data_IF_397638583483
#
_entry.id   IF_397638583483
#
_cell.length_a   1.000
_cell.length_b   1.000
_cell.length_c   1.000
_cell.angle_alpha   90.00
_cell.angle_beta   90.00
_cell.angle_gamma   90.00
#
_symmetry.space_group_name_H-M   'P 1'
#
loop_
_entity.id
_entity.type
_entity.pdbx_description
1 polymer ?
2 non-polymer ?
3 non-polymer ?
4 non-polymer ?
5 water ?
#
# COMPACT_ATOMS: atom_id res chain seq x y z
N UNK A 13 5.27 0.54 8.41
CA UNK A 13 5.25 -0.93 8.67
C UNK A 13 4.66 -1.71 7.50
N UNK A 14 4.72 -3.05 7.59
CA UNK A 14 4.20 -3.92 6.56
C UNK A 14 2.69 -4.09 6.76
N UNK A 15 2.00 -4.31 5.63
CA UNK A 15 0.59 -4.63 5.59
C UNK A 15 0.47 -6.09 5.18
N UNK A 16 -0.33 -6.92 5.90
CA UNK A 16 -0.53 -8.32 5.52
C UNK A 16 -1.00 -8.43 4.07
N UNK A 17 -0.50 -9.45 3.37
CA UNK A 17 -0.68 -9.56 1.93
C UNK A 17 -1.80 -10.55 1.60
N UNK A 18 -2.34 -11.21 2.64
CA UNK A 18 -3.31 -12.28 2.46
C UNK A 18 -2.62 -13.64 2.36
N UNK A 19 -3.30 -14.67 2.84
CA UNK A 19 -2.76 -16.02 2.87
C UNK A 19 -2.71 -16.59 1.44
N UNK A 20 -1.68 -17.40 1.17
CA UNK A 20 -1.57 -18.08 -0.10
C UNK A 20 -1.42 -19.58 0.12
N UNK A 21 -2.34 -20.35 -0.47
CA UNK A 21 -2.16 -21.78 -0.69
C UNK A 21 -2.60 -22.13 -2.10
N UNK A 22 -1.95 -23.15 -2.68
CA UNK A 22 -2.17 -23.51 -4.07
C UNK A 22 -2.11 -25.03 -4.24
N UNK A 42 -5.59 -23.52 -9.57
CA UNK A 42 -5.29 -23.64 -8.11
C UNK A 42 -3.95 -22.99 -7.79
N UNK A 43 -2.96 -23.22 -8.67
CA UNK A 43 -1.60 -22.74 -8.47
C UNK A 43 -1.45 -21.33 -9.02
N UNK A 44 -2.11 -20.37 -8.36
CA UNK A 44 -2.00 -18.97 -8.71
C UNK A 44 -1.13 -18.27 -7.66
N UNK A 45 -0.07 -17.60 -8.13
CA UNK A 45 0.89 -16.93 -7.26
C UNK A 45 0.24 -15.69 -6.65
N UNK A 46 0.62 -15.40 -5.39
CA UNK A 46 0.31 -14.13 -4.77
C UNK A 46 1.44 -13.15 -5.15
N UNK A 47 1.04 -12.03 -5.77
CA UNK A 47 1.99 -11.02 -6.21
C UNK A 47 1.65 -9.70 -5.50
N UNK A 48 2.64 -9.18 -4.77
CA UNK A 48 2.47 -7.95 -4.02
C UNK A 48 3.76 -7.13 -4.08
N UNK A 49 3.63 -5.83 -3.77
CA UNK A 49 4.76 -4.91 -3.74
C UNK A 49 5.73 -5.34 -2.64
N UNK A 50 7.03 -5.38 -2.98
CA UNK A 50 8.07 -5.75 -2.04
C UNK A 50 8.57 -4.49 -1.33
N UNK A 51 7.85 -4.09 -0.27
CA UNK A 51 8.10 -2.85 0.44
C UNK A 51 9.31 -3.00 1.36
N UNK A 52 9.70 -4.24 1.62
CA UNK A 52 10.76 -4.58 2.56
C UNK A 52 12.09 -3.96 2.10
N UNK A 53 12.16 -3.58 0.82
CA UNK A 53 13.39 -3.05 0.24
C UNK A 53 13.70 -1.66 0.79
N UNK A 54 12.68 -0.97 1.31
CA UNK A 54 12.81 0.39 1.79
C UNK A 54 13.19 0.40 3.28
N UNK A 55 13.48 -0.78 3.82
CA UNK A 55 13.72 -0.94 5.26
C UNK A 55 15.20 -1.24 5.53
N UNK A 56 15.65 -0.85 6.73
CA UNK A 56 17.00 -1.11 7.19
C UNK A 56 17.10 -2.53 7.73
N UNK A 57 15.98 -3.27 7.67
CA UNK A 57 15.92 -4.63 8.17
C UNK A 57 16.22 -5.62 7.04
N UNK A 58 16.40 -5.09 5.82
CA UNK A 58 16.53 -5.91 4.62
C UNK A 58 17.70 -6.87 4.75
N UNK A 59 18.87 -6.36 5.18
CA UNK A 59 20.08 -7.17 5.29
C UNK A 59 19.85 -8.32 6.26
N UNK A 60 19.20 -8.02 7.39
CA UNK A 60 18.88 -9.01 8.40
C UNK A 60 17.92 -10.05 7.82
N UNK A 61 16.92 -9.58 7.06
CA UNK A 61 15.94 -10.48 6.46
C UNK A 61 16.60 -11.36 5.41
N UNK A 62 17.43 -10.75 4.56
CA UNK A 62 18.12 -11.46 3.49
C UNK A 62 19.03 -12.53 4.08
N UNK A 63 19.65 -12.22 5.22
CA UNK A 63 20.56 -13.13 5.91
C UNK A 63 19.89 -14.49 6.14
N UNK A 64 18.62 -14.47 6.52
CA UNK A 64 17.94 -15.68 6.97
C UNK A 64 17.18 -16.35 5.81
N UNK A 65 16.62 -15.55 4.90
CA UNK A 65 15.62 -16.07 4.00
C UNK A 65 16.02 -16.00 2.53
N UNK A 66 16.92 -15.07 2.19
CA UNK A 66 17.30 -14.91 0.78
C UNK A 66 18.26 -16.03 0.39
N UNK A 67 18.02 -16.61 -0.81
CA UNK A 67 18.98 -17.50 -1.43
C UNK A 67 20.14 -16.63 -1.93
N UNK A 68 21.33 -16.85 -1.35
CA UNK A 68 22.50 -16.04 -1.66
C UNK A 68 22.83 -16.14 -3.15
N UNK A 69 23.33 -15.02 -3.71
CA UNK A 69 23.64 -14.95 -5.13
C UNK A 69 24.71 -15.97 -5.50
N UNK A 70 25.54 -16.34 -4.52
CA UNK A 70 26.63 -17.27 -4.71
C UNK A 70 26.10 -18.68 -5.01
N UNK A 71 24.78 -18.88 -4.83
CA UNK A 71 24.14 -20.15 -5.08
C UNK A 71 23.55 -20.19 -6.48
N UNK A 72 23.46 -19.02 -7.12
CA UNK A 72 22.99 -18.92 -8.49
C UNK A 72 24.17 -19.21 -9.41
N UNK A 73 24.14 -20.40 -10.03
CA UNK A 73 25.27 -20.89 -10.82
C UNK A 73 25.35 -20.16 -12.16
N UNK A 74 24.27 -20.21 -12.94
CA UNK A 74 24.25 -19.58 -14.25
C UNK A 74 22.83 -19.19 -14.65
N UNK A 75 22.73 -18.50 -15.79
CA UNK A 75 21.45 -18.04 -16.33
C UNK A 75 21.53 -18.08 -17.85
N UNK A 76 20.39 -18.42 -18.48
CA UNK A 76 20.21 -18.27 -19.91
C UNK A 76 18.78 -17.83 -20.20
N UNK A 77 18.52 -17.56 -21.48
CA UNK A 77 17.24 -17.06 -21.96
C UNK A 77 17.14 -17.35 -23.45
N UNK A 78 15.92 -17.23 -23.99
CA UNK A 78 15.64 -17.72 -25.33
C UNK A 78 15.59 -16.58 -26.34
N UNK A 79 15.82 -15.34 -25.89
CA UNK A 79 15.55 -14.18 -26.73
C UNK A 79 16.75 -13.27 -26.94
N UNK A 80 17.96 -13.75 -26.60
CA UNK A 80 19.16 -12.94 -26.70
C UNK A 80 19.09 -11.72 -25.80
N UNK A 81 19.71 -10.62 -26.24
CA UNK A 81 19.82 -9.41 -25.44
C UNK A 81 19.84 -8.18 -26.35
N UNK A 82 19.32 -7.07 -25.82
CA UNK A 82 19.37 -5.79 -26.51
C UNK A 82 20.68 -5.09 -26.14
N UNK A 83 21.48 -4.79 -27.17
CA UNK A 83 22.74 -4.07 -27.01
C UNK A 83 23.61 -4.77 -25.97
N UNK A 84 23.90 -4.06 -24.87
CA UNK A 84 24.80 -4.58 -23.84
C UNK A 84 24.04 -4.92 -22.57
N UNK A 85 22.71 -5.05 -22.68
CA UNK A 85 21.87 -5.41 -21.54
C UNK A 85 21.84 -6.94 -21.40
N UNK A 86 22.99 -7.51 -21.04
CA UNK A 86 23.23 -8.95 -21.06
C UNK A 86 22.47 -9.64 -19.92
N UNK A 87 22.21 -10.94 -20.11
CA UNK A 87 21.33 -11.73 -19.25
C UNK A 87 21.88 -11.82 -17.82
N UNK A 88 23.21 -11.76 -17.68
CA UNK A 88 23.85 -11.85 -16.37
C UNK A 88 23.44 -10.66 -15.50
N UNK A 89 23.10 -9.54 -16.14
CA UNK A 89 22.74 -8.31 -15.44
C UNK A 89 21.40 -8.47 -14.72
N UNK A 90 20.70 -9.59 -14.95
CA UNK A 90 19.42 -9.85 -14.31
C UNK A 90 19.62 -10.48 -12.93
N UNK A 91 20.84 -10.93 -12.62
CA UNK A 91 21.12 -11.63 -11.38
C UNK A 91 22.47 -11.19 -10.81
N UNK A 92 22.79 -9.90 -10.94
CA UNK A 92 24.10 -9.39 -10.54
C UNK A 92 24.00 -8.65 -9.21
N UNK A 93 22.79 -8.60 -8.63
CA UNK A 93 22.57 -8.01 -7.32
C UNK A 93 22.50 -6.49 -7.37
N UNK A 94 22.36 -5.95 -8.58
CA UNK A 94 22.30 -4.50 -8.78
C UNK A 94 20.99 -4.16 -9.49
N UNK A 95 20.12 -3.41 -8.79
CA UNK A 95 18.82 -3.04 -9.33
C UNK A 95 18.98 -2.04 -10.48
N UNK A 96 20.16 -1.42 -10.58
CA UNK A 96 20.37 -0.34 -11.53
C UNK A 96 21.01 -0.85 -12.83
N UNK A 97 21.25 -2.16 -12.90
CA UNK A 97 21.64 -2.81 -14.13
C UNK A 97 20.54 -3.80 -14.50
N UNK A 98 20.23 -3.91 -15.80
CA UNK A 98 19.13 -4.75 -16.23
C UNK A 98 19.52 -5.56 -17.46
N UNK A 99 18.87 -6.72 -17.61
CA UNK A 99 18.82 -7.42 -18.88
C UNK A 99 17.59 -6.96 -19.65
N UNK A 100 17.73 -6.85 -20.98
CA UNK A 100 16.60 -6.68 -21.86
C UNK A 100 16.76 -7.64 -23.04
N UNK A 101 15.66 -8.27 -23.43
CA UNK A 101 15.64 -9.20 -24.55
C UNK A 101 16.03 -8.48 -25.84
N UNK A 102 16.55 -9.26 -26.79
CA UNK A 102 16.81 -8.77 -28.14
C UNK A 102 15.64 -9.07 -29.08
N UNK A 103 14.73 -9.93 -28.61
CA UNK A 103 13.56 -10.32 -29.39
C UNK A 103 12.31 -10.16 -28.52
N UNK A 104 11.43 -9.18 -28.83
CA UNK A 104 10.24 -8.94 -28.01
C UNK A 104 9.20 -10.03 -28.20
N UNK A 105 8.29 -10.16 -27.22
CA UNK A 105 7.16 -11.06 -27.33
C UNK A 105 6.34 -10.69 -28.57
N UNK A 106 5.82 -11.71 -29.25
CA UNK A 106 4.79 -11.54 -30.27
C UNK A 106 3.84 -12.72 -30.21
N UNK A 107 3.02 -12.88 -31.25
CA UNK A 107 2.00 -13.92 -31.29
C UNK A 107 2.62 -15.31 -31.35
N UNK A 108 3.92 -15.38 -31.70
CA UNK A 108 4.57 -16.65 -31.97
C UNK A 108 5.69 -16.91 -30.97
N UNK A 109 6.16 -15.85 -30.29
CA UNK A 109 7.34 -15.98 -29.44
C UNK A 109 7.05 -15.45 -28.04
N UNK A 110 7.45 -16.24 -27.03
CA UNK A 110 7.36 -15.86 -25.63
C UNK A 110 8.74 -15.91 -24.99
N UNK A 111 9.18 -14.76 -24.47
CA UNK A 111 10.45 -14.65 -23.76
C UNK A 111 10.41 -15.49 -22.49
N UNK A 112 11.51 -16.20 -22.22
CA UNK A 112 11.68 -16.91 -20.97
C UNK A 112 13.14 -16.83 -20.52
N UNK A 113 13.32 -16.95 -19.20
CA UNK A 113 14.63 -16.95 -18.56
C UNK A 113 14.73 -18.22 -17.74
N UNK A 114 15.90 -18.88 -17.79
CA UNK A 114 16.15 -20.09 -17.03
C UNK A 114 17.36 -19.85 -16.13
N UNK A 115 17.14 -19.95 -14.81
CA UNK A 115 18.20 -19.82 -13.83
C UNK A 115 18.56 -21.21 -13.32
N UNK A 116 19.88 -21.51 -13.32
CA UNK A 116 20.41 -22.75 -12.77
C UNK A 116 21.06 -22.45 -11.42
N UNK A 117 20.71 -23.25 -10.40
CA UNK A 117 21.28 -23.12 -9.08
C UNK A 117 22.40 -24.15 -8.89
N UNK A 118 23.33 -23.84 -7.98
CA UNK A 118 24.47 -24.70 -7.67
C UNK A 118 23.98 -26.10 -7.27
N UNK A 119 23.03 -26.12 -6.33
CA UNK A 119 22.41 -27.36 -5.88
C UNK A 119 20.90 -27.20 -5.92
N UNK A 120 20.17 -28.31 -5.81
CA UNK A 120 18.72 -28.28 -5.70
C UNK A 120 18.36 -27.42 -4.49
N UNK A 121 17.55 -26.39 -4.74
CA UNK A 121 17.23 -25.38 -3.75
C UNK A 121 15.72 -25.26 -3.60
N UNK A 122 15.27 -25.19 -2.33
CA UNK A 122 13.85 -25.03 -2.03
C UNK A 122 13.52 -23.54 -2.00
N UNK A 123 12.61 -23.13 -2.89
CA UNK A 123 12.26 -21.72 -3.08
C UNK A 123 10.74 -21.60 -3.08
N UNK A 124 10.25 -20.50 -2.52
CA UNK A 124 8.82 -20.24 -2.49
C UNK A 124 8.51 -18.86 -3.06
N UNK A 125 9.55 -18.05 -3.32
CA UNK A 125 9.32 -16.67 -3.70
C UNK A 125 10.37 -16.19 -4.71
N UNK A 126 9.89 -15.39 -5.67
CA UNK A 126 10.74 -14.61 -6.56
C UNK A 126 10.44 -13.14 -6.28
N UNK A 127 11.51 -12.36 -6.05
CA UNK A 127 11.40 -10.90 -6.03
C UNK A 127 11.98 -10.38 -7.34
N UNK A 128 11.15 -9.64 -8.08
CA UNK A 128 11.45 -9.26 -9.45
C UNK A 128 11.16 -7.78 -9.68
N UNK A 129 11.99 -7.16 -10.54
CA UNK A 129 11.73 -5.83 -11.05
C UNK A 129 12.06 -5.78 -12.54
N UNK A 130 11.26 -5.03 -13.30
CA UNK A 130 11.61 -4.67 -14.66
C UNK A 130 12.79 -3.69 -14.60
N UNK A 131 13.31 -3.32 -15.78
CA UNK A 131 14.35 -2.32 -15.91
C UNK A 131 13.97 -1.06 -15.13
N UNK A 132 14.98 -0.36 -14.60
CA UNK A 132 14.74 0.80 -13.76
C UNK A 132 15.49 2.02 -14.29
N UNK A 133 15.79 2.03 -15.60
CA UNK A 133 16.47 3.14 -16.23
C UNK A 133 15.46 4.19 -16.68
N UNK A 134 15.75 4.85 -17.81
CA UNK A 134 14.90 5.91 -18.34
C UNK A 134 13.58 5.35 -18.86
N UNK A 135 13.58 4.06 -19.24
CA UNK A 135 12.38 3.40 -19.71
C UNK A 135 11.85 2.45 -18.63
N UNK A 136 11.92 2.90 -17.37
CA UNK A 136 11.53 2.09 -16.22
C UNK A 136 10.14 1.51 -16.43
N UNK A 137 10.02 0.20 -16.21
CA UNK A 137 8.74 -0.49 -16.28
C UNK A 137 8.57 -1.27 -17.58
N UNK A 138 9.21 -0.80 -18.66
CA UNK A 138 9.12 -1.46 -19.95
C UNK A 138 9.64 -2.89 -19.81
N UNK A 139 8.81 -3.85 -20.27
CA UNK A 139 9.18 -5.26 -20.27
C UNK A 139 8.79 -5.97 -18.98
N UNK A 140 8.04 -5.28 -18.10
CA UNK A 140 7.55 -5.88 -16.88
C UNK A 140 6.70 -7.11 -17.20
N UNK A 141 6.92 -8.19 -16.43
CA UNK A 141 6.19 -9.43 -16.59
C UNK A 141 4.79 -9.28 -15.98
N UNK A 142 3.88 -8.70 -16.77
CA UNK A 142 2.50 -8.47 -16.37
C UNK A 142 1.81 -9.80 -16.06
N UNK A 143 2.11 -10.81 -16.87
CA UNK A 143 1.71 -12.18 -16.63
C UNK A 143 2.94 -13.08 -16.78
N UNK A 144 2.99 -14.15 -15.98
CA UNK A 144 4.16 -15.01 -15.96
C UNK A 144 3.78 -16.43 -15.57
N UNK A 145 4.68 -17.36 -15.87
CA UNK A 145 4.59 -18.74 -15.42
C UNK A 145 5.96 -19.16 -14.90
N UNK A 146 5.96 -19.98 -13.86
CA UNK A 146 7.18 -20.47 -13.23
C UNK A 146 7.21 -21.99 -13.34
N UNK A 147 8.35 -22.51 -13.83
CA UNK A 147 8.53 -23.93 -14.07
C UNK A 147 9.73 -24.42 -13.28
N UNK A 148 9.73 -25.73 -12.95
CA UNK A 148 10.79 -26.35 -12.19
C UNK A 148 11.39 -27.51 -12.97
N UNK A 149 12.71 -27.68 -12.80
CA UNK A 149 13.41 -28.88 -13.20
C UNK A 149 14.43 -29.23 -12.13
N UNK A 150 14.59 -30.54 -11.87
CA UNK A 150 15.55 -31.02 -10.88
C UNK A 150 16.81 -31.50 -11.58
N UNK A 151 16.83 -31.38 -12.92
CA UNK A 151 17.98 -31.79 -13.72
C UNK A 151 18.64 -30.55 -14.32
N UNK A 152 19.87 -30.72 -14.81
CA UNK A 152 20.68 -29.63 -15.33
C UNK A 152 20.36 -29.35 -16.79
N UNK A 153 19.87 -30.38 -17.51
CA UNK A 153 19.63 -30.25 -18.94
C UNK A 153 18.36 -31.02 -19.33
N UNK A 154 17.78 -30.63 -20.48
CA UNK A 154 16.60 -31.27 -21.02
C UNK A 154 15.33 -30.49 -20.69
N UNK A 155 14.32 -30.61 -21.57
CA UNK A 155 13.05 -29.96 -21.35
C UNK A 155 12.11 -30.92 -20.60
N UNK A 156 12.27 -30.95 -19.27
CA UNK A 156 11.43 -31.76 -18.40
C UNK A 156 10.72 -30.86 -17.40
N UNK A 157 10.62 -29.56 -17.72
CA UNK A 157 10.08 -28.57 -16.83
C UNK A 157 8.60 -28.84 -16.55
N UNK A 158 8.22 -28.71 -15.28
CA UNK A 158 6.83 -28.83 -14.85
C UNK A 158 6.36 -27.48 -14.31
N UNK A 159 5.09 -27.16 -14.55
CA UNK A 159 4.52 -25.88 -14.15
C UNK A 159 4.34 -25.85 -12.63
N UNK A 160 4.89 -24.81 -12.00
CA UNK A 160 4.81 -24.64 -10.56
C UNK A 160 3.70 -23.63 -10.23
N UNK A 161 3.71 -22.49 -10.90
CA UNK A 161 2.82 -21.40 -10.57
C UNK A 161 2.62 -20.46 -11.76
N UNK A 162 1.39 -19.94 -11.89
CA UNK A 162 1.08 -18.87 -12.81
C UNK A 162 0.66 -17.65 -12.01
N UNK A 163 0.92 -16.45 -12.56
CA UNK A 163 0.64 -15.23 -11.83
C UNK A 163 0.50 -14.02 -12.75
N UNK A 164 0.09 -12.90 -12.14
CA UNK A 164 -0.10 -11.64 -12.84
C UNK A 164 0.05 -10.50 -11.84
N UNK A 165 0.33 -9.31 -12.38
CA UNK A 165 0.41 -8.09 -11.59
C UNK A 165 -0.01 -6.93 -12.48
N UNK A 166 -1.12 -6.28 -12.13
CA UNK A 166 -1.74 -5.27 -12.97
C UNK A 166 -1.56 -3.88 -12.36
N UNK A 167 -0.95 -3.81 -11.17
CA UNK A 167 -0.93 -2.58 -10.40
C UNK A 167 -0.04 -1.53 -11.07
N UNK A 168 1.23 -1.86 -11.26
CA UNK A 168 2.21 -0.95 -11.85
C UNK A 168 3.37 -1.74 -12.44
N UNK A 169 4.00 -1.18 -13.47
CA UNK A 169 5.10 -1.84 -14.14
C UNK A 169 6.43 -1.47 -13.49
N UNK A 170 6.40 -0.47 -12.60
CA UNK A 170 7.60 0.15 -12.06
C UNK A 170 7.99 -0.50 -10.74
N UNK A 171 7.13 -1.39 -10.21
CA UNK A 171 7.26 -1.89 -8.85
C UNK A 171 8.23 -3.06 -8.79
N UNK A 172 8.91 -3.18 -7.64
CA UNK A 172 9.59 -4.39 -7.23
C UNK A 172 8.57 -5.27 -6.53
N UNK A 173 8.31 -6.46 -7.09
CA UNK A 173 7.20 -7.29 -6.64
C UNK A 173 7.72 -8.59 -6.03
N UNK A 174 7.02 -9.07 -4.99
CA UNK A 174 7.22 -10.37 -4.42
C UNK A 174 6.21 -11.33 -5.03
N UNK A 175 6.72 -12.39 -5.68
CA UNK A 175 5.91 -13.44 -6.26
C UNK A 175 6.02 -14.66 -5.36
N UNK A 176 4.88 -15.08 -4.78
CA UNK A 176 4.85 -16.12 -3.76
C UNK A 176 4.04 -17.31 -4.26
N UNK A 177 4.64 -18.50 -4.16
CA UNK A 177 4.03 -19.73 -4.61
C UNK A 177 4.35 -20.84 -3.61
N UNK A 178 3.89 -22.07 -3.91
CA UNK A 178 4.16 -23.22 -3.06
C UNK A 178 5.67 -23.49 -3.03
N UNK A 179 6.26 -23.70 -1.84
CA UNK A 179 7.68 -24.04 -1.72
C UNK A 179 8.01 -25.24 -2.60
N UNK A 180 9.02 -25.07 -3.46
CA UNK A 180 9.34 -26.05 -4.49
C UNK A 180 10.86 -26.21 -4.58
N UNK A 181 11.29 -27.43 -4.91
CA UNK A 181 12.69 -27.71 -5.17
C UNK A 181 13.02 -27.33 -6.61
N UNK A 182 14.14 -26.62 -6.79
CA UNK A 182 14.61 -26.21 -8.11
C UNK A 182 16.09 -26.51 -8.26
N UNK A 183 16.45 -27.21 -9.35
CA UNK A 183 17.80 -27.14 -9.87
C UNK A 183 17.84 -26.06 -10.95
N UNK A 184 16.80 -26.04 -11.78
CA UNK A 184 16.57 -24.96 -12.73
C UNK A 184 15.16 -24.39 -12.52
N UNK A 185 15.07 -23.05 -12.55
CA UNK A 185 13.81 -22.35 -12.48
C UNK A 185 13.62 -21.60 -13.80
N UNK A 186 12.50 -21.89 -14.49
CA UNK A 186 12.15 -21.20 -15.72
C UNK A 186 11.10 -20.14 -15.42
N UNK A 187 11.38 -18.91 -15.85
CA UNK A 187 10.46 -17.79 -15.74
C UNK A 187 10.04 -17.35 -17.13
N UNK A 188 8.74 -17.48 -17.43
CA UNK A 188 8.18 -17.17 -18.74
C UNK A 188 7.45 -15.83 -18.66
N UNK A 189 7.77 -14.94 -19.61
CA UNK A 189 7.08 -13.67 -19.75
C UNK A 189 5.85 -13.86 -20.62
N UNK A 190 4.79 -14.43 -20.04
CA UNK A 190 3.55 -14.70 -20.74
C UNK A 190 3.00 -13.41 -21.34
N UNK A 191 3.04 -12.34 -20.54
CA UNK A 191 2.77 -10.99 -21.02
C UNK A 191 3.85 -10.06 -20.48
N UNK A 192 4.52 -9.36 -21.40
CA UNK A 192 5.51 -8.35 -21.04
C UNK A 192 5.02 -6.99 -21.51
N UNK A 193 5.15 -5.98 -20.64
CA UNK A 193 4.76 -4.63 -20.97
C UNK A 193 5.56 -4.16 -22.18
N UNK A 194 4.83 -3.88 -23.28
CA UNK A 194 5.41 -3.42 -24.54
C UNK A 194 6.33 -4.49 -25.15
N UNK A 195 6.19 -5.74 -24.65
CA UNK A 195 6.70 -6.94 -25.30
C UNK A 195 8.20 -7.13 -25.09
N UNK A 196 8.95 -6.04 -24.90
CA UNK A 196 10.39 -6.10 -24.75
C UNK A 196 10.77 -6.50 -23.32
N UNK A 197 10.60 -7.80 -23.02
CA UNK A 197 10.85 -8.35 -21.69
C UNK A 197 12.16 -7.83 -21.13
N UNK A 198 12.12 -7.36 -19.87
CA UNK A 198 13.31 -6.89 -19.18
C UNK A 198 13.31 -7.37 -17.73
N UNK A 199 14.50 -7.36 -17.11
CA UNK A 199 14.66 -7.75 -15.73
C UNK A 199 15.86 -7.04 -15.12
N UNK A 200 15.59 -6.20 -14.12
CA UNK A 200 16.64 -5.55 -13.35
C UNK A 200 17.25 -6.57 -12.39
N UNK A 201 16.39 -7.31 -11.68
CA UNK A 201 16.83 -8.35 -10.78
C UNK A 201 15.79 -9.47 -10.72
N UNK A 202 16.30 -10.72 -10.64
CA UNK A 202 15.56 -11.86 -10.15
C UNK A 202 16.21 -12.30 -8.83
N UNK A 203 15.45 -12.21 -7.75
CA UNK A 203 15.91 -12.64 -6.44
C UNK A 203 15.03 -13.77 -5.92
N UNK A 204 15.65 -14.71 -5.20
CA UNK A 204 14.96 -15.91 -4.76
C UNK A 204 15.03 -16.00 -3.23
N UNK A 205 13.92 -16.45 -2.64
CA UNK A 205 13.80 -16.54 -1.19
C UNK A 205 13.27 -17.91 -0.78
N UNK A 206 13.74 -18.38 0.38
CA UNK A 206 13.22 -19.58 1.02
C UNK A 206 11.94 -19.24 1.76
N UNK A 207 11.21 -20.29 2.16
CA UNK A 207 9.95 -20.17 2.87
C UNK A 207 10.14 -19.42 4.18
N UNK A 208 9.20 -18.52 4.48
CA UNK A 208 9.17 -17.78 5.74
C UNK A 208 7.81 -17.99 6.40
N UNK A 209 7.74 -19.03 7.24
CA UNK A 209 6.46 -19.51 7.79
C UNK A 209 5.80 -18.43 8.65
N UNK A 210 6.61 -17.72 9.45
CA UNK A 210 6.08 -16.71 10.35
C UNK A 210 5.55 -15.52 9.55
N UNK A 211 6.24 -15.19 8.45
CA UNK A 211 5.81 -14.13 7.55
C UNK A 211 4.46 -14.50 6.94
N UNK A 212 4.30 -15.78 6.61
CA UNK A 212 3.07 -16.26 5.99
C UNK A 212 1.94 -16.29 7.03
N UNK A 213 2.30 -16.52 8.30
CA UNK A 213 1.33 -16.44 9.39
C UNK A 213 0.82 -15.01 9.50
N UNK A 214 1.74 -14.04 9.44
CA UNK A 214 1.40 -12.63 9.49
C UNK A 214 0.50 -12.27 8.30
N UNK A 215 0.77 -12.87 7.14
CA UNK A 215 0.04 -12.54 5.93
C UNK A 215 -1.40 -13.02 6.02
N UNK A 216 -1.66 -13.99 6.92
CA UNK A 216 -3.00 -14.51 7.12
C UNK A 216 -3.70 -13.94 8.35
N UNK A 217 -3.26 -12.74 8.79
CA UNK A 217 -3.76 -12.10 9.99
C UNK A 217 -5.24 -11.74 9.84
N UNK A 218 -5.63 -11.33 8.63
CA UNK A 218 -7.00 -10.96 8.34
C UNK A 218 -7.63 -11.95 7.37
N UNK A 219 -8.97 -11.96 7.31
CA UNK A 219 -9.71 -12.96 6.55
C UNK A 219 -9.63 -12.69 5.05
N UNK A 220 -9.54 -11.41 4.67
CA UNK A 220 -9.58 -11.02 3.27
C UNK A 220 -8.84 -9.70 3.06
N UNK A 221 -8.87 -9.21 1.82
CA UNK A 221 -8.07 -8.07 1.39
C UNK A 221 -8.60 -6.76 1.97
N UNK A 222 -9.80 -6.79 2.56
CA UNK A 222 -10.36 -5.59 3.16
C UNK A 222 -9.85 -5.40 4.59
N UNK A 223 -9.31 -6.49 5.16
CA UNK A 223 -8.58 -6.46 6.43
C UNK A 223 -9.41 -5.77 7.52
N UNK A 224 -10.67 -6.18 7.67
CA UNK A 224 -11.56 -5.58 8.65
C UNK A 224 -12.10 -6.64 9.58
N UNK A 225 -11.64 -7.88 9.39
CA UNK A 225 -12.00 -9.00 10.24
C UNK A 225 -10.74 -9.85 10.48
N UNK A 226 -10.42 -10.08 11.75
CA UNK A 226 -9.26 -10.86 12.13
C UNK A 226 -9.57 -12.34 11.93
N UNK A 227 -8.57 -13.08 11.40
CA UNK A 227 -8.69 -14.50 11.17
C UNK A 227 -8.88 -15.24 12.49
N UNK A 228 -9.49 -16.44 12.39
CA UNK A 228 -9.93 -17.21 13.54
C UNK A 228 -8.78 -17.51 14.49
N UNK A 229 -7.58 -17.79 13.96
CA UNK A 229 -6.48 -18.23 14.80
C UNK A 229 -5.89 -17.06 15.58
N UNK A 230 -6.38 -15.83 15.34
CA UNK A 230 -5.90 -14.66 16.05
C UNK A 230 -7.07 -13.81 16.57
N UNK A 231 -8.26 -14.40 16.63
CA UNK A 231 -9.49 -13.63 16.78
C UNK A 231 -9.80 -13.28 18.24
N UNK A 232 -8.82 -13.45 19.13
CA UNK A 232 -8.94 -12.92 20.49
C UNK A 232 -7.63 -12.21 20.85
N UNK A 233 -7.68 -11.36 21.87
CA UNK A 233 -6.50 -10.65 22.33
C UNK A 233 -5.46 -11.64 22.84
N UNK A 234 -5.92 -12.73 23.47
CA UNK A 234 -5.04 -13.78 23.94
C UNK A 234 -4.25 -14.36 22.77
N UNK A 235 -4.96 -14.71 21.69
CA UNK A 235 -4.34 -15.33 20.53
C UNK A 235 -3.40 -14.34 19.85
N UNK A 236 -3.86 -13.09 19.70
CA UNK A 236 -3.11 -12.08 18.97
C UNK A 236 -1.83 -11.72 19.72
N UNK A 237 -1.95 -11.49 21.04
CA UNK A 237 -0.82 -11.10 21.87
C UNK A 237 0.23 -12.20 21.89
N UNK A 238 -0.23 -13.45 21.88
CA UNK A 238 0.67 -14.60 21.84
C UNK A 238 1.39 -14.67 20.50
N UNK A 239 0.67 -14.32 19.42
CA UNK A 239 1.26 -14.27 18.09
C UNK A 239 2.34 -13.20 18.03
N UNK A 240 2.04 -12.03 18.60
CA UNK A 240 2.99 -10.93 18.65
C UNK A 240 4.28 -11.40 19.33
N UNK A 241 4.12 -12.13 20.44
CA UNK A 241 5.25 -12.65 21.20
C UNK A 241 6.03 -13.66 20.35
N UNK A 242 5.30 -14.42 19.52
CA UNK A 242 5.89 -15.44 18.67
C UNK A 242 6.81 -14.82 17.62
N UNK A 243 6.54 -13.55 17.25
CA UNK A 243 7.20 -12.89 16.14
C UNK A 243 8.40 -12.08 16.60
N UNK A 244 8.64 -12.00 17.91
CA UNK A 244 9.52 -10.98 18.48
C UNK A 244 10.95 -11.14 17.97
N UNK A 245 11.38 -12.37 17.66
CA UNK A 245 12.75 -12.63 17.26
C UNK A 245 12.89 -12.55 15.74
N UNK A 246 11.78 -12.35 15.03
CA UNK A 246 11.79 -12.30 13.58
C UNK A 246 12.54 -11.06 13.10
N UNK A 247 13.42 -11.19 12.07
CA UNK A 247 14.18 -10.06 11.55
C UNK A 247 13.39 -8.82 11.13
N UNK A 248 12.11 -8.98 10.78
CA UNK A 248 11.29 -7.85 10.41
C UNK A 248 10.11 -7.70 11.35
N UNK A 249 10.32 -8.09 12.61
CA UNK A 249 9.31 -7.96 13.66
C UNK A 249 8.80 -6.54 13.75
N UNK A 250 9.71 -5.56 13.65
CA UNK A 250 9.37 -4.15 13.80
C UNK A 250 8.37 -3.72 12.73
N UNK A 251 8.43 -4.36 11.55
CA UNK A 251 7.57 -3.99 10.43
C UNK A 251 6.21 -4.68 10.56
N UNK A 252 6.10 -5.64 11.49
CA UNK A 252 4.85 -6.37 11.70
C UNK A 252 3.95 -5.61 12.67
N UNK A 253 4.54 -4.69 13.45
CA UNK A 253 3.87 -4.07 14.58
C UNK A 253 2.60 -3.35 14.13
N UNK A 254 2.65 -2.71 12.96
CA UNK A 254 1.53 -1.94 12.44
C UNK A 254 0.32 -2.84 12.23
N UNK A 255 0.53 -3.95 11.53
CA UNK A 255 -0.53 -4.91 11.24
C UNK A 255 -1.13 -5.49 12.51
N UNK A 256 -0.27 -5.82 13.48
CA UNK A 256 -0.66 -6.38 14.77
C UNK A 256 -1.53 -5.37 15.51
N UNK A 257 -1.13 -4.09 15.47
CA UNK A 257 -1.87 -3.03 16.14
C UNK A 257 -3.22 -2.82 15.45
N UNK A 258 -3.22 -2.97 14.11
CA UNK A 258 -4.43 -2.88 13.31
C UNK A 258 -5.42 -3.96 13.76
N UNK A 259 -4.94 -5.19 13.89
CA UNK A 259 -5.75 -6.31 14.34
C UNK A 259 -6.28 -6.05 15.74
N UNK A 260 -5.44 -5.47 16.60
CA UNK A 260 -5.80 -5.20 17.98
C UNK A 260 -6.94 -4.18 18.02
N UNK A 261 -6.84 -3.14 17.17
CA UNK A 261 -7.84 -2.09 17.12
C UNK A 261 -9.20 -2.65 16.70
N UNK A 262 -9.17 -3.63 15.78
CA UNK A 262 -10.38 -4.27 15.29
C UNK A 262 -11.00 -5.13 16.39
N UNK A 263 -10.16 -5.88 17.11
CA UNK A 263 -10.63 -6.79 18.15
C UNK A 263 -11.28 -6.03 19.30
N UNK A 264 -10.83 -4.79 19.54
CA UNK A 264 -11.29 -4.02 20.68
C UNK A 264 -12.25 -2.91 20.25
N UNK A 265 -12.70 -2.96 18.99
CA UNK A 265 -13.54 -1.91 18.46
C UNK A 265 -14.90 -1.91 19.15
N UNK A 266 -15.44 -0.71 19.39
CA UNK A 266 -16.76 -0.55 19.97
C UNK A 266 -17.76 -0.26 18.84
N UNK A 267 -19.05 -0.52 19.13
CA UNK A 267 -20.11 -0.35 18.16
C UNK A 267 -20.20 1.11 17.70
N UNK A 268 -20.60 1.28 16.44
CA UNK A 268 -20.78 2.59 15.83
C UNK A 268 -21.98 3.28 16.46
N UNK A 269 -21.71 4.36 17.21
CA UNK A 269 -22.76 5.16 17.82
C UNK A 269 -22.48 6.63 17.56
N UNK A 270 -22.87 7.16 16.37
CA UNK A 270 -22.60 8.55 16.01
C UNK A 270 -23.27 9.54 16.95
N UNK A 271 -22.51 10.57 17.36
CA UNK A 271 -23.02 11.64 18.19
C UNK A 271 -23.33 12.84 17.31
N UNK A 272 -23.81 13.92 17.94
CA UNK A 272 -24.08 15.17 17.25
C UNK A 272 -22.88 16.11 17.45
N UNK A 273 -22.43 16.71 16.35
CA UNK A 273 -21.31 17.65 16.37
C UNK A 273 -21.85 19.08 16.39
N UNK A 274 -21.41 19.84 17.40
CA UNK A 274 -21.73 21.25 17.53
C UNK A 274 -20.73 22.06 16.72
N UNK A 275 -21.21 22.72 15.67
CA UNK A 275 -20.37 23.50 14.79
C UNK A 275 -20.49 24.99 15.14
N UNK A 276 -19.43 25.75 14.79
CA UNK A 276 -19.38 27.18 15.06
C UNK A 276 -18.09 27.79 14.54
N UNK A 277 -18.14 29.11 14.27
CA UNK A 277 -16.99 29.86 13.79
C UNK A 277 -15.97 30.00 14.91
N UNK A 278 -14.68 29.88 14.55
CA UNK A 278 -13.60 29.96 15.53
C UNK A 278 -12.48 30.84 14.96
N UNK A 279 -11.56 31.27 15.85
CA UNK A 279 -10.42 32.07 15.47
C UNK A 279 -9.15 31.60 16.19
N UNK A 280 -9.25 30.51 16.98
CA UNK A 280 -8.15 30.08 17.83
C UNK A 280 -7.01 29.47 17.02
N UNK A 281 -7.25 29.22 15.73
CA UNK A 281 -6.21 28.72 14.84
C UNK A 281 -5.08 29.74 14.73
N UNK A 282 -5.39 31.00 15.04
CA UNK A 282 -4.42 32.09 14.99
C UNK A 282 -3.48 32.00 16.20
N UNK A 283 -3.95 31.33 17.27
CA UNK A 283 -3.25 31.28 18.53
C UNK A 283 -2.17 30.19 18.49
N UNK A 284 -0.92 30.63 18.28
CA UNK A 284 0.22 29.73 18.12
C UNK A 284 0.37 28.82 19.34
N UNK A 285 0.35 29.43 20.53
CA UNK A 285 0.58 28.70 21.77
C UNK A 285 -0.51 27.65 21.96
N UNK A 286 -1.76 28.03 21.67
CA UNK A 286 -2.90 27.12 21.78
C UNK A 286 -2.73 25.94 20.82
N UNK A 287 -2.25 26.22 19.61
CA UNK A 287 -2.03 25.21 18.58
C UNK A 287 -0.96 24.23 19.06
N UNK A 288 0.07 24.76 19.74
CA UNK A 288 1.17 23.95 20.24
C UNK A 288 0.65 22.88 21.19
N UNK A 289 -0.45 23.19 21.90
CA UNK A 289 -0.98 22.30 22.92
C UNK A 289 -2.08 21.41 22.34
N UNK A 290 -2.96 21.98 21.51
CA UNK A 290 -4.23 21.34 21.20
C UNK A 290 -4.34 20.89 19.74
N UNK A 291 -3.59 21.52 18.84
CA UNK A 291 -3.65 21.14 17.43
C UNK A 291 -2.65 20.02 17.16
N UNK A 292 -3.15 18.96 16.50
CA UNK A 292 -2.30 17.89 16.01
C UNK A 292 -1.27 18.49 15.06
N UNK A 293 0.04 18.21 15.26
CA UNK A 293 1.08 18.71 14.35
C UNK A 293 0.80 18.29 12.91
N UNK A 294 1.05 19.21 11.98
CA UNK A 294 0.83 18.97 10.55
C UNK A 294 1.67 17.80 10.07
N UNK A 295 2.80 17.55 10.75
CA UNK A 295 3.74 16.52 10.35
C UNK A 295 3.24 15.14 10.77
N UNK A 296 2.09 15.08 11.46
CA UNK A 296 1.49 13.80 11.81
C UNK A 296 0.67 13.28 10.65
N UNK A 297 0.51 14.11 9.60
CA UNK A 297 -0.25 13.72 8.42
C UNK A 297 0.64 12.85 7.54
N UNK A 298 0.21 11.61 7.32
CA UNK A 298 0.94 10.65 6.51
C UNK A 298 0.62 10.87 5.03
N UNK A 299 -0.67 11.07 4.72
CA UNK A 299 -1.12 11.27 3.36
C UNK A 299 -2.53 11.86 3.37
N UNK A 300 -2.95 12.37 2.21
CA UNK A 300 -4.29 12.90 2.01
C UNK A 300 -4.78 12.48 0.63
N UNK A 301 -6.09 12.20 0.53
CA UNK A 301 -6.74 11.88 -0.74
C UNK A 301 -8.23 12.18 -0.63
N UNK A 302 -8.92 12.16 -1.78
CA UNK A 302 -10.34 12.47 -1.86
C UNK A 302 -10.99 11.62 -2.95
N UNK A 303 -12.32 11.56 -2.92
CA UNK A 303 -13.07 10.64 -3.77
C UNK A 303 -13.38 11.30 -5.11
N UNK A 304 -13.40 12.64 -5.13
CA UNK A 304 -13.52 13.37 -6.38
C UNK A 304 -12.16 13.54 -7.04
N UNK A 305 -12.10 14.42 -8.05
CA UNK A 305 -10.83 14.86 -8.60
C UNK A 305 -10.52 16.24 -8.00
N UNK A 306 -10.04 17.16 -8.83
CA UNK A 306 -9.86 18.55 -8.42
C UNK A 306 -9.97 19.47 -9.63
N UNK A 307 -10.71 20.56 -9.45
CA UNK A 307 -10.90 21.58 -10.48
C UNK A 307 -9.60 22.38 -10.64
N UNK A 308 -9.14 22.48 -11.90
CA UNK A 308 -7.94 23.23 -12.27
C UNK A 308 -6.74 22.74 -11.46
N UNK A 309 -6.05 23.67 -10.79
CA UNK A 309 -4.85 23.35 -10.03
C UNK A 309 -5.11 23.53 -8.54
N UNK A 310 -6.38 23.39 -8.14
CA UNK A 310 -6.76 23.42 -6.73
C UNK A 310 -6.69 22.01 -6.16
N UNK A 311 -5.46 21.50 -6.04
CA UNK A 311 -5.18 20.13 -5.66
C UNK A 311 -5.44 19.94 -4.16
N UNK A 312 -5.38 18.67 -3.71
CA UNK A 312 -5.83 18.27 -2.38
C UNK A 312 -4.82 18.69 -1.32
N UNK A 313 -3.53 18.79 -1.69
CA UNK A 313 -2.46 19.01 -0.73
C UNK A 313 -2.54 20.40 -0.10
N UNK A 314 -3.22 21.34 -0.77
CA UNK A 314 -3.31 22.70 -0.27
C UNK A 314 -4.53 22.86 0.63
N UNK A 315 -5.11 21.72 1.04
CA UNK A 315 -6.10 21.72 2.10
C UNK A 315 -5.40 21.57 3.45
N UNK A 316 -4.09 21.26 3.41
CA UNK A 316 -3.31 20.97 4.61
C UNK A 316 -1.93 21.61 4.51
N UNK A 317 -1.85 22.79 3.88
CA UNK A 317 -0.56 23.44 3.68
C UNK A 317 -0.37 24.57 4.69
N UNK A 318 -1.31 24.68 5.64
CA UNK A 318 -1.27 25.70 6.69
C UNK A 318 -1.29 27.09 6.05
N UNK A 319 -2.21 27.28 5.10
CA UNK A 319 -2.36 28.53 4.36
C UNK A 319 -3.84 28.73 4.05
N UNK A 320 -4.47 29.70 4.72
CA UNK A 320 -5.91 29.90 4.63
C UNK A 320 -6.28 30.51 3.28
N UNK A 321 -5.26 30.77 2.43
CA UNK A 321 -5.47 31.44 1.16
C UNK A 321 -5.47 30.44 0.01
N UNK A 322 -4.77 29.31 0.18
CA UNK A 322 -4.77 28.24 -0.79
C UNK A 322 -5.88 27.25 -0.43
N UNK A 323 -6.54 26.68 -1.45
CA UNK A 323 -7.66 25.79 -1.21
C UNK A 323 -7.72 24.68 -2.26
N UNK A 324 -8.21 23.51 -1.82
CA UNK A 324 -8.58 22.44 -2.71
C UNK A 324 -10.02 22.65 -3.17
N UNK A 325 -10.28 22.33 -4.44
CA UNK A 325 -11.62 22.30 -4.99
C UNK A 325 -11.84 20.92 -5.62
N UNK A 326 -13.06 20.40 -5.49
CA UNK A 326 -13.41 19.08 -5.99
C UNK A 326 -13.47 19.10 -7.51
N UNK A 327 -13.25 17.92 -8.11
CA UNK A 327 -13.41 17.72 -9.54
C UNK A 327 -14.67 16.93 -9.86
N UNK A 328 -15.58 16.86 -8.87
CA UNK A 328 -16.84 16.13 -8.96
C UNK A 328 -17.79 16.67 -7.90
N UNK A 329 -18.99 17.10 -8.33
CA UNK A 329 -19.92 17.76 -7.42
C UNK A 329 -20.88 16.72 -6.80
N UNK A 330 -21.51 17.13 -5.69
CA UNK A 330 -22.43 16.30 -4.92
C UNK A 330 -23.69 16.04 -5.73
N UNK A 331 -23.83 14.81 -6.25
CA UNK A 331 -25.01 14.39 -6.97
C UNK A 331 -26.08 13.94 -5.98
N UNK A 332 -27.19 13.41 -6.50
CA UNK A 332 -28.26 12.84 -5.69
C UNK A 332 -27.80 11.53 -5.07
N UNK A 333 -26.75 10.93 -5.64
CA UNK A 333 -26.24 9.64 -5.23
C UNK A 333 -24.78 9.74 -4.82
N UNK A 334 -24.25 10.96 -4.77
CA UNK A 334 -22.83 11.17 -4.55
C UNK A 334 -22.59 12.25 -3.48
N UNK A 335 -21.69 11.92 -2.54
CA UNK A 335 -21.16 12.87 -1.58
C UNK A 335 -19.66 12.98 -1.82
N UNK A 336 -19.12 14.21 -1.69
CA UNK A 336 -17.68 14.41 -1.71
C UNK A 336 -17.12 14.05 -0.34
N UNK A 337 -15.96 13.36 -0.34
CA UNK A 337 -15.30 13.03 0.92
C UNK A 337 -13.78 13.05 0.74
N UNK A 338 -13.11 13.52 1.80
CA UNK A 338 -11.65 13.67 1.84
C UNK A 338 -11.12 12.76 2.94
N UNK A 339 -9.97 12.14 2.67
CA UNK A 339 -9.38 11.16 3.56
C UNK A 339 -7.97 11.58 3.94
N UNK A 340 -7.68 11.62 5.23
CA UNK A 340 -6.37 11.97 5.75
C UNK A 340 -5.86 10.83 6.62
N UNK A 341 -4.63 10.37 6.32
CA UNK A 341 -3.98 9.32 7.08
C UNK A 341 -2.98 9.94 8.04
N UNK A 342 -2.94 9.41 9.27
CA UNK A 342 -2.02 9.91 10.29
C UNK A 342 -0.91 8.90 10.52
N UNK A 343 0.26 9.41 10.93
CA UNK A 343 1.39 8.57 11.30
C UNK A 343 1.12 7.90 12.64
N UNK A 344 0.71 8.71 13.62
CA UNK A 344 0.37 8.21 14.96
C UNK A 344 -1.11 8.42 15.20
N UNK A 345 -1.76 7.41 15.81
CA UNK A 345 -3.12 7.54 16.28
C UNK A 345 -3.19 8.73 17.24
N UNK A 346 -4.25 9.54 17.09
CA UNK A 346 -4.46 10.71 17.93
C UNK A 346 -5.93 10.76 18.32
N UNK A 347 -6.19 11.23 19.54
CA UNK A 347 -7.55 11.44 20.01
C UNK A 347 -7.95 12.89 19.70
N UNK A 348 -9.04 13.03 18.93
CA UNK A 348 -9.52 14.34 18.51
C UNK A 348 -10.93 14.56 19.06
N UNK A 349 -11.30 15.83 19.21
CA UNK A 349 -12.65 16.20 19.58
C UNK A 349 -13.17 17.25 18.61
N UNK A 350 -12.28 17.81 17.78
CA UNK A 350 -12.64 18.89 16.87
C UNK A 350 -11.93 18.73 15.54
N UNK A 351 -12.66 18.99 14.46
CA UNK A 351 -12.09 19.14 13.14
C UNK A 351 -12.43 20.56 12.65
N UNK A 352 -11.40 21.32 12.30
CA UNK A 352 -11.55 22.69 11.86
C UNK A 352 -11.33 22.74 10.35
N UNK A 353 -12.29 23.35 9.65
CA UNK A 353 -12.26 23.43 8.20
C UNK A 353 -12.79 24.80 7.75
N UNK A 354 -12.53 25.11 6.49
CA UNK A 354 -13.17 26.23 5.81
C UNK A 354 -13.27 25.94 4.32
N UNK A 355 -14.17 26.66 3.64
CA UNK A 355 -14.30 26.59 2.20
C UNK A 355 -13.27 27.53 1.56
N UNK A 356 -13.30 27.62 0.22
CA UNK A 356 -12.60 28.68 -0.47
C UNK A 356 -13.18 30.01 -0.02
N UNK A 357 -12.31 30.99 0.24
CA UNK A 357 -12.71 32.18 0.97
C UNK A 357 -13.30 33.23 0.02
N UNK A 358 -13.00 33.10 -1.28
CA UNK A 358 -13.49 34.05 -2.27
C UNK A 358 -15.01 33.95 -2.42
N UNK A 359 -15.49 32.73 -2.72
CA UNK A 359 -16.87 32.52 -3.12
C UNK A 359 -17.67 31.88 -1.98
N UNK A 360 -16.99 31.03 -1.20
CA UNK A 360 -17.60 30.12 -0.23
C UNK A 360 -18.24 28.93 -0.94
N UNK A 361 -18.01 28.82 -2.26
CA UNK A 361 -18.53 27.73 -3.06
C UNK A 361 -17.84 26.43 -2.65
N UNK A 362 -18.62 25.53 -2.03
CA UNK A 362 -18.12 24.22 -1.63
C UNK A 362 -18.02 24.06 -0.12
N UNK A 363 -18.62 25.02 0.62
CA UNK A 363 -18.65 24.97 2.07
C UNK A 363 -19.48 23.76 2.52
N UNK A 364 -18.86 22.90 3.33
CA UNK A 364 -19.54 21.76 3.91
C UNK A 364 -20.61 22.24 4.88
N UNK A 365 -21.83 22.42 4.36
CA UNK A 365 -22.95 22.91 5.16
C UNK A 365 -23.40 21.84 6.13
N UNK A 366 -23.30 20.57 5.70
CA UNK A 366 -23.53 19.41 6.57
C UNK A 366 -22.36 18.46 6.40
N UNK A 367 -21.84 17.97 7.54
CA UNK A 367 -20.60 17.20 7.55
C UNK A 367 -20.86 15.83 8.18
N UNK A 368 -20.24 14.80 7.58
CA UNK A 368 -20.16 13.46 8.15
C UNK A 368 -18.70 13.13 8.40
N UNK A 369 -18.38 12.74 9.64
CA UNK A 369 -17.01 12.48 10.05
C UNK A 369 -16.86 10.99 10.38
N UNK A 370 -15.85 10.37 9.78
CA UNK A 370 -15.58 8.94 9.98
C UNK A 370 -14.17 8.77 10.57
N UNK A 371 -14.08 7.85 11.53
CA UNK A 371 -12.82 7.50 12.16
C UNK A 371 -12.47 6.05 11.83
N UNK A 372 -11.16 5.81 11.65
CA UNK A 372 -10.59 4.47 11.61
C UNK A 372 -9.43 4.41 12.57
N UNK A 373 -9.30 3.29 13.28
CA UNK A 373 -8.21 3.09 14.23
C UNK A 373 -7.13 2.21 13.62
N UNK A 374 -7.28 1.87 12.34
CA UNK A 374 -6.30 1.09 11.62
C UNK A 374 -5.64 1.97 10.56
N UNK A 375 -4.42 1.59 10.15
CA UNK A 375 -3.66 2.33 9.16
C UNK A 375 -4.17 2.00 7.75
N UNK A 376 -4.74 0.79 7.59
CA UNK A 376 -5.25 0.33 6.31
C UNK A 376 -6.49 -0.53 6.56
N UNK A 377 -7.36 -0.61 5.55
CA UNK A 377 -8.50 -1.52 5.55
C UNK A 377 -9.84 -0.80 5.64
N UNK A 378 -10.90 -1.55 5.34
CA UNK A 378 -12.27 -1.05 5.33
C UNK A 378 -12.80 -1.02 6.76
N UNK A 379 -12.30 -0.09 7.57
CA UNK A 379 -12.51 -0.12 9.01
C UNK A 379 -13.06 1.21 9.53
N UNK A 380 -13.68 2.01 8.66
CA UNK A 380 -14.23 3.28 9.08
C UNK A 380 -15.58 3.09 9.75
N UNK A 381 -15.92 4.03 10.64
CA UNK A 381 -17.23 4.10 11.27
C UNK A 381 -17.59 5.57 11.49
N UNK A 382 -18.89 5.88 11.39
CA UNK A 382 -19.40 7.23 11.56
C UNK A 382 -19.33 7.59 13.05
N UNK A 383 -18.75 8.76 13.34
CA UNK A 383 -18.54 9.16 14.72
C UNK A 383 -19.38 10.39 15.05
N UNK A 384 -19.56 11.29 14.08
CA UNK A 384 -20.21 12.56 14.36
C UNK A 384 -20.90 13.11 13.11
N UNK A 385 -22.00 13.83 13.34
CA UNK A 385 -22.73 14.54 12.31
C UNK A 385 -23.02 15.96 12.80
N UNK A 386 -23.05 16.91 11.86
CA UNK A 386 -23.32 18.30 12.20
C UNK A 386 -23.55 19.17 10.97
N UNK A 387 -24.10 20.37 11.21
CA UNK A 387 -24.43 21.31 10.15
C UNK A 387 -24.07 22.72 10.59
N UNK A 388 -23.65 23.55 9.62
CA UNK A 388 -23.42 24.96 9.82
C UNK A 388 -23.61 25.70 8.50
N UNK A 389 -24.20 26.90 8.57
CA UNK A 389 -24.39 27.75 7.42
C UNK A 389 -23.03 28.17 6.86
N UNK A 390 -22.99 28.41 5.54
CA UNK A 390 -21.78 28.87 4.87
C UNK A 390 -21.34 30.21 5.46
N UNK A 391 -20.08 30.27 5.87
CA UNK A 391 -19.49 31.45 6.48
C UNK A 391 -18.00 31.52 6.14
N UNK A 392 -17.48 32.75 6.03
CA UNK A 392 -16.07 32.99 5.82
C UNK A 392 -15.33 32.68 7.12
N UNK A 393 -14.02 32.44 7.01
CA UNK A 393 -13.20 32.06 8.14
C UNK A 393 -13.13 30.54 8.31
N UNK A 394 -12.89 30.10 9.55
CA UNK A 394 -12.80 28.67 9.83
C UNK A 394 -13.90 28.28 10.81
N UNK A 395 -14.37 27.03 10.65
CA UNK A 395 -15.46 26.49 11.45
C UNK A 395 -14.95 25.22 12.13
N UNK A 396 -15.25 25.08 13.43
CA UNK A 396 -14.95 23.87 14.17
C UNK A 396 -16.16 22.95 14.12
N UNK A 397 -15.89 21.64 14.18
CA UNK A 397 -16.91 20.63 14.39
C UNK A 397 -16.54 19.82 15.63
N UNK A 398 -17.19 20.16 16.76
CA UNK A 398 -16.85 19.55 18.04
C UNK A 398 -17.72 18.33 18.28
N UNK A 399 -17.05 17.20 18.55
CA UNK A 399 -17.71 15.94 18.89
C UNK A 399 -17.04 15.38 20.14
N UNK A 400 -17.42 14.15 20.49
CA UNK A 400 -16.84 13.47 21.64
C UNK A 400 -15.44 12.98 21.28
N UNK A 401 -14.48 12.97 22.25
CA UNK A 401 -13.13 12.49 22.00
C UNK A 401 -13.13 11.12 21.32
N UNK A 402 -12.51 11.08 20.13
CA UNK A 402 -12.48 9.89 19.30
C UNK A 402 -11.05 9.64 18.82
N UNK A 403 -10.65 8.37 18.78
CA UNK A 403 -9.34 7.97 18.31
C UNK A 403 -9.35 7.91 16.79
N UNK A 404 -8.29 8.45 16.18
CA UNK A 404 -8.16 8.48 14.73
C UNK A 404 -6.75 8.01 14.36
N UNK A 405 -6.69 6.96 13.53
CA UNK A 405 -5.49 6.63 12.79
C UNK A 405 -5.62 7.21 11.38
N UNK A 406 -6.87 7.21 10.89
CA UNK A 406 -7.25 7.86 9.64
C UNK A 406 -8.59 8.55 9.85
N UNK A 407 -8.83 9.60 9.06
CA UNK A 407 -10.08 10.34 9.13
C UNK A 407 -10.65 10.50 7.71
N UNK A 408 -11.99 10.42 7.62
CA UNK A 408 -12.72 10.73 6.41
C UNK A 408 -13.67 11.89 6.66
N UNK A 409 -13.55 12.93 5.84
CA UNK A 409 -14.37 14.12 5.92
C UNK A 409 -15.35 14.11 4.74
N UNK A 410 -16.64 13.89 5.03
CA UNK A 410 -17.64 13.76 3.99
C UNK A 410 -18.50 15.02 3.90
N UNK A 411 -18.70 15.48 2.66
CA UNK A 411 -19.60 16.58 2.36
C UNK A 411 -21.01 16.02 2.16
N UNK A 412 -21.74 15.89 3.27
CA UNK A 412 -23.09 15.35 3.25
C UNK A 412 -24.04 16.35 2.62
N UNK A 413 -23.82 17.64 2.93
CA UNK A 413 -24.47 18.73 2.23
C UNK A 413 -23.48 19.88 2.11
N UNK A 414 -23.34 20.41 0.89
CA UNK A 414 -22.39 21.48 0.62
C UNK A 414 -23.08 22.61 -0.13
N UNK A 415 -22.52 23.82 0.01
CA UNK A 415 -23.03 25.00 -0.68
C UNK A 415 -22.73 24.87 -2.17
N UNK A 416 -23.78 25.00 -2.98
CA UNK A 416 -23.71 24.99 -4.45
C UNK A 416 -23.23 23.63 -4.94
N UNK A 417 -23.34 22.61 -4.09
CA UNK A 417 -23.08 21.22 -4.42
C UNK A 417 -21.60 20.98 -4.78
N UNK A 418 -20.77 22.01 -4.63
CA UNK A 418 -19.34 21.87 -4.83
C UNK A 418 -18.70 21.36 -3.55
N UNK A 419 -17.36 21.29 -3.51
CA UNK A 419 -16.62 20.94 -2.31
C UNK A 419 -15.24 21.59 -2.34
N UNK A 420 -14.98 22.44 -1.35
CA UNK A 420 -13.70 23.13 -1.21
C UNK A 420 -13.23 23.08 0.23
N UNK A 421 -11.90 23.01 0.39
CA UNK A 421 -11.25 23.12 1.69
C UNK A 421 -10.02 24.02 1.55
N UNK A 422 -10.00 25.12 2.31
CA UNK A 422 -8.83 25.98 2.35
C UNK A 422 -7.83 25.42 3.35
N UNK A 423 -8.33 25.01 4.52
CA UNK A 423 -7.54 24.34 5.53
C UNK A 423 -8.36 23.26 6.22
N UNK A 424 -7.68 22.18 6.61
CA UNK A 424 -8.28 21.11 7.39
C UNK A 424 -7.37 20.81 8.57
N UNK A 425 -7.87 21.09 9.77
CA UNK A 425 -7.08 21.01 10.98
C UNK A 425 -7.77 20.09 11.99
N UNK A 426 -6.96 19.51 12.89
CA UNK A 426 -7.44 18.51 13.83
C UNK A 426 -7.00 18.91 15.24
N UNK A 427 -8.00 19.07 16.13
CA UNK A 427 -7.76 19.55 17.48
C UNK A 427 -8.13 18.48 18.51
N UNK A 428 -7.34 18.44 19.58
CA UNK A 428 -7.45 17.45 20.64
C UNK A 428 -8.27 18.02 21.80
N UNK A 429 -8.84 17.18 22.68
CA UNK A 429 -9.52 17.64 23.89
C UNK A 429 -8.57 18.31 24.89
#
# INVERSE_FOLDING_TARGET
>A
MGSSHHHHHHSSGLVPRGSHMASQELNTKNNSKVEVSHDDESHQARVSKFDLYNSDKLDAYNQEFQVSRSNIKSINNNGGKYNSSTIDKAIDGNLETHWETGKPNDANFTNEVVVTFNEITNIDRIVYSARRDSARGKGFAKEFEIYASLKDEGDDFNLVSSGEYTESTRDLVEIKFNPTDFKRLKFKFKKADQNWASAAEFMFYKEDKLNEKFNGLFTDSSMNKVSEEFNTLEKLNAFENELKDHPIYDLYKEGLNNARAILTETSENPTKATLGQITYNLNDDYNNQYRMPYKNIKAIKNNGRHYAAQNIEKAIDNDVNTYWETGTLNSSSFNNEVEVEFNDLVTLDRIVYGSRQSDLKGFAEEVYIYASRTSKGDTYKLVATGAHEATKGLVEAKFEPTEFKRVKFKFKKSKQNSATLNELMFYKPDEVYSSIPKLFTDGTMSELS
#
